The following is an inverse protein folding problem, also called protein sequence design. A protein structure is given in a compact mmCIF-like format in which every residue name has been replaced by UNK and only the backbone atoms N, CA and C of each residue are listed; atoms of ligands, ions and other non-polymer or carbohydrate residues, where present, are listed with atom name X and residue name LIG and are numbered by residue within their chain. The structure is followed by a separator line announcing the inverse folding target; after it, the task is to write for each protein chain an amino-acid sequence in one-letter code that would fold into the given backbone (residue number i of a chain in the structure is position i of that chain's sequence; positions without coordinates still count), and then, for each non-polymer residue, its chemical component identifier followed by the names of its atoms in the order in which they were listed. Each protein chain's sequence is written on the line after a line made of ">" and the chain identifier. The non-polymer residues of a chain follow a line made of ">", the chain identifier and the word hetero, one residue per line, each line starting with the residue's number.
data_IF_802070396868
#
_entry.id   IF_802070396868
#
_cell.length_a   1.000
_cell.length_b   1.000
_cell.length_c   1.000
_cell.angle_alpha   90.00
_cell.angle_beta   90.00
_cell.angle_gamma   90.00
#
_symmetry.space_group_name_H-M   'P 1'
#
loop_
_entity.id
_entity.type
_entity.pdbx_description
1 polymer ?
#
# COMPACT_ATOMS: atom_id res chain seq x y z
N UNK A 1 13.66 -20.71 -29.77
CA UNK A 1 14.56 -21.23 -28.41
C UNK A 1 15.35 -22.77 -28.32
N UNK A 2 16.77 -22.33 -28.33
CA UNK A 2 17.41 -24.10 -28.44
C UNK A 2 17.94 -24.21 -27.27
N UNK A 3 17.60 -25.51 -27.48
CA UNK A 3 18.04 -26.65 -26.41
C UNK A 3 18.76 -27.53 -26.27
N UNK A 4 20.24 -27.14 -25.23
CA UNK A 4 21.24 -28.06 -25.57
C UNK A 4 21.06 -29.77 -25.45
N UNK A 5 21.56 -30.60 -26.28
CA UNK A 5 21.24 -31.47 -26.27
C UNK A 5 22.30 -32.61 -26.34
N UNK A 6 23.52 -32.93 -25.12
CA UNK A 6 24.23 -34.17 -25.46
C UNK A 6 25.39 -33.32 -25.36
N UNK A 7 25.71 -31.67 -24.84
CA UNK A 7 27.21 -31.36 -24.69
C UNK A 7 27.51 -31.19 -23.38
N UNK A 8 28.77 -32.46 -23.10
CA UNK A 8 29.46 -32.15 -21.68
C UNK A 8 29.57 -30.61 -21.52
N UNK A 9 30.00 -29.77 -22.49
CA UNK A 9 31.02 -29.00 -22.32
C UNK A 9 29.82 -27.57 -21.56
N UNK A 10 28.85 -27.72 -22.27
CA UNK A 10 27.66 -26.35 -22.02
C UNK A 10 27.18 -26.81 -21.35
N UNK A 11 26.88 -28.20 -20.59
CA UNK A 11 26.20 -28.68 -19.45
C UNK A 11 26.27 -27.75 -18.35
N UNK A 12 25.09 -27.81 -17.32
CA UNK A 12 25.30 -26.39 -16.12
C UNK A 12 25.82 -24.94 -16.54
N UNK A 13 26.15 -24.55 -17.55
CA UNK A 13 26.96 -23.10 -18.02
C UNK A 13 25.53 -22.25 -17.68
N UNK A 14 26.09 -21.06 -17.12
CA UNK A 14 25.06 -20.07 -16.97
C UNK A 14 25.54 -18.60 -16.86
N UNK A 15 24.71 -17.60 -17.78
CA UNK A 15 24.89 -16.58 -17.68
C UNK A 15 25.43 -15.81 -19.12
N UNK A 16 25.78 -14.35 -19.27
CA UNK A 16 25.96 -13.53 -21.15
C UNK A 16 27.08 -14.02 -20.92
N UNK A 17 27.20 -14.87 -22.74
CA UNK A 17 28.36 -15.03 -23.69
C UNK A 17 28.68 -13.92 -24.60
N UNK A 18 29.72 -13.18 -24.56
CA UNK A 18 30.19 -12.13 -25.49
C UNK A 18 29.06 -11.04 -26.05
N UNK A 19 27.96 -11.29 -24.67
CA UNK A 19 26.94 -10.08 -25.38
C UNK A 19 26.14 -10.36 -26.46
N UNK A 20 26.30 -11.45 -27.08
CA UNK A 20 25.30 -12.28 -27.98
C UNK A 20 24.31 -12.91 -27.85
N UNK A 21 25.19 -13.76 -26.85
CA UNK A 21 24.22 -15.31 -25.93
C UNK A 21 23.75 -15.41 -24.78
N UNK A 22 22.75 -15.82 -23.94
CA UNK A 22 22.41 -16.03 -22.80
C UNK A 22 22.05 -17.34 -22.56
N UNK A 23 23.13 -18.18 -21.98
CA UNK A 23 22.85 -19.44 -20.92
C UNK A 23 22.03 -19.20 -19.44
N UNK A 24 20.72 -19.97 -19.70
CA UNK A 24 20.30 -20.32 -18.72
C UNK A 24 19.88 -21.37 -17.70
N UNK A 25 19.65 -22.02 -17.07
CA UNK A 25 19.07 -23.28 -16.78
C UNK A 25 17.57 -22.96 -15.96
N UNK A 26 16.68 -23.96 -16.34
CA UNK A 26 15.88 -24.11 -16.40
C UNK A 26 14.90 -25.60 -15.97
N UNK A 27 14.80 -26.24 -15.03
CA UNK A 27 14.45 -27.32 -14.70
C UNK A 27 15.86 -28.84 -15.05
N UNK A 28 16.47 -28.44 -15.08
CA UNK A 28 17.72 -29.27 -14.92
C UNK A 28 18.34 -29.17 -16.83
N UNK A 29 17.85 -28.49 -17.56
CA UNK A 29 18.28 -28.04 -18.62
C UNK A 29 18.88 -26.66 -18.88
N UNK A 30 20.21 -26.80 -19.91
CA UNK A 30 20.43 -25.35 -20.47
C UNK A 30 19.78 -25.17 -21.71
N UNK A 31 19.62 -24.02 -21.67
CA UNK A 31 18.64 -23.34 -22.19
C UNK A 31 19.35 -21.97 -23.12
N UNK A 32 19.67 -22.25 -24.11
CA UNK A 32 20.02 -21.06 -25.13
C UNK A 32 19.76 -19.80 -25.61
N UNK A 33 19.67 -18.71 -25.56
CA UNK A 33 18.81 -17.63 -26.06
C UNK A 33 19.38 -16.76 -26.69
N UNK A 34 19.52 -16.05 -27.50
CA UNK A 34 20.11 -14.45 -28.31
C UNK A 34 20.06 -13.19 -27.13
N UNK A 35 20.97 -12.74 -26.53
CA UNK A 35 21.04 -11.87 -25.97
C UNK A 35 20.32 -10.69 -25.98
N UNK A 36 19.11 -10.72 -25.13
CA UNK A 36 18.37 -9.37 -25.64
C UNK A 36 19.06 -7.84 -25.56
N UNK A 37 18.28 -7.17 -26.60
CA UNK A 37 18.67 -6.30 -26.83
C UNK A 37 17.09 -5.21 -26.97
N UNK A 38 17.15 -4.72 -26.17
CA UNK A 38 16.14 -3.62 -26.04
C UNK A 38 16.10 -2.69 -27.23
N UNK A 39 14.97 -3.33 -28.45
CA UNK A 39 14.75 -2.20 -29.11
C UNK A 39 13.73 -0.56 -29.25
N UNK A 40 13.17 -0.89 -28.48
CA UNK A 40 11.80 0.26 -28.17
C UNK A 40 12.25 1.24 -27.33
N UNK A 41 11.58 2.01 -27.04
CA UNK A 41 11.91 3.41 -25.67
C UNK A 41 10.39 2.38 -24.85
N UNK A 42 10.98 3.27 -23.46
CA UNK A 42 9.83 2.76 -22.52
C UNK A 42 8.49 3.36 -23.22
N UNK A 43 7.44 2.73 -22.59
CA UNK A 43 6.14 3.28 -22.54
C UNK A 43 6.61 3.90 -21.90
N UNK A 44 5.04 5.07 -21.52
CA UNK A 44 4.29 5.96 -20.77
C UNK A 44 4.44 5.40 -19.36
N UNK A 45 3.59 3.83 -19.01
CA UNK A 45 3.29 3.26 -18.33
C UNK A 45 4.49 2.48 -17.30
N UNK A 46 5.56 2.25 -18.17
CA UNK A 46 6.50 1.41 -18.00
C UNK A 46 7.64 2.84 -17.55
N UNK A 47 8.22 4.05 -18.10
CA UNK A 47 8.83 5.10 -17.22
C UNK A 47 7.88 5.56 -16.04
N UNK A 48 6.41 5.73 -15.76
CA UNK A 48 5.90 5.86 -14.54
C UNK A 48 5.94 5.14 -13.51
N UNK A 49 6.24 3.55 -13.51
CA UNK A 49 6.34 2.62 -12.92
C UNK A 49 7.78 2.61 -12.43
N UNK A 50 8.76 2.63 -13.57
CA UNK A 50 10.18 3.01 -12.94
C UNK A 50 10.90 4.26 -12.04
N UNK A 51 9.74 5.40 -12.31
CA UNK A 51 9.96 6.46 -11.26
C UNK A 51 9.37 5.99 -10.24
N UNK A 52 8.35 5.51 -9.37
CA UNK A 52 7.89 4.62 -8.60
C UNK A 52 8.16 4.14 -7.91
N UNK A 53 9.21 2.84 -8.54
CA UNK A 53 9.96 2.68 -7.89
C UNK A 53 11.33 2.68 -7.50
N UNK A 54 11.63 4.16 -8.40
CA UNK A 54 13.09 4.86 -7.99
C UNK A 54 12.84 5.89 -6.49
N UNK A 55 11.27 6.40 -6.62
CA UNK A 55 10.74 6.91 -5.59
C UNK A 55 10.79 5.58 -4.00
N UNK A 56 10.00 4.90 -4.33
CA UNK A 56 10.13 3.56 -3.53
C UNK A 56 11.36 2.87 -2.65
N UNK A 57 12.00 3.46 -3.44
CA UNK A 57 13.69 2.52 -3.04
C UNK A 57 14.16 4.15 -2.32
N UNK A 58 14.13 4.98 -2.81
CA UNK A 58 14.77 6.02 -1.40
C UNK A 58 13.94 6.43 -0.56
N UNK A 59 12.85 6.09 -0.19
CA UNK A 59 11.81 6.04 0.86
C UNK A 59 12.74 4.65 1.65
N UNK A 60 12.70 3.32 1.36
CA UNK A 60 12.95 2.15 2.05
C UNK A 60 14.17 2.58 2.52
N UNK A 61 15.45 3.40 1.87
CA UNK A 61 16.61 3.47 2.70
C UNK A 61 16.10 4.69 3.82
N UNK A 62 15.13 5.64 3.68
CA UNK A 62 14.99 6.18 4.72
C UNK A 62 14.15 5.80 5.68
N UNK A 63 13.32 4.84 5.71
CA UNK A 63 13.22 4.27 6.72
C UNK A 63 14.18 3.02 7.47
N UNK A 64 15.29 2.49 6.55
CA UNK A 64 16.43 1.81 7.15
C UNK A 64 17.48 3.08 7.85
N UNK A 65 17.71 4.05 7.64
CA UNK A 65 18.03 5.03 8.11
C UNK A 65 17.75 5.45 9.94
N UNK A 66 16.15 5.68 10.00
CA UNK A 66 15.50 5.85 11.24
C UNK A 66 15.25 4.86 11.70
N UNK A 67 15.29 4.38 13.30
CA UNK A 67 15.61 3.77 13.70
C UNK A 67 14.52 3.11 14.16
N UNK A 68 13.45 4.31 14.65
CA UNK A 68 12.20 4.12 14.75
C UNK A 68 11.12 3.37 13.71
N UNK A 69 11.42 4.22 12.53
CA UNK A 69 10.56 2.94 11.41
C UNK A 69 11.53 1.44 11.44
N UNK A 70 12.73 1.91 11.00
CA UNK A 70 13.80 0.60 10.97
C UNK A 70 13.06 -0.40 12.28
N UNK A 71 12.74 -0.70 13.00
CA UNK A 71 11.75 -0.85 14.28
C UNK A 71 10.46 -1.70 13.73
N UNK A 72 9.73 -0.50 13.81
CA UNK A 72 7.99 -0.66 13.40
C UNK A 72 8.29 -1.67 12.03
N UNK A 73 9.43 -1.44 10.67
CA UNK A 73 8.75 -2.16 9.33
C UNK A 73 9.39 -3.35 9.95
N UNK A 74 10.63 -3.41 10.64
CA UNK A 74 11.53 -4.97 10.93
C UNK A 74 9.95 -6.05 11.92
N UNK A 75 9.58 -5.42 12.60
CA UNK A 75 8.20 -6.44 13.17
C UNK A 75 7.26 -6.43 12.43
N UNK A 76 6.66 -5.74 11.43
CA UNK A 76 5.86 -6.01 10.36
C UNK A 76 6.70 -7.18 9.44
N UNK A 77 7.26 -6.90 8.82
CA UNK A 77 8.40 -7.47 8.21
C UNK A 77 8.34 -9.44 8.11
N UNK A 78 8.23 -9.48 9.81
CA UNK A 78 8.63 -10.60 10.36
C UNK A 78 7.15 -10.98 10.49
N UNK A 79 6.04 -10.82 11.11
CA UNK A 79 4.81 -10.97 11.06
C UNK A 79 4.00 -11.54 9.52
N UNK A 80 4.60 -10.26 8.82
CA UNK A 80 4.18 -11.04 7.08
C UNK A 80 5.09 -12.13 6.49
N UNK A 81 6.08 -12.51 7.15
CA UNK A 81 6.99 -13.20 6.48
C UNK A 81 7.67 -12.68 5.78
N UNK A 82 8.03 -11.55 5.27
CA UNK A 82 8.89 -10.79 4.17
C UNK A 82 10.01 -10.50 4.76
N UNK A 83 11.32 -11.20 3.65
CA UNK A 83 12.58 -11.68 4.54
C UNK A 83 13.42 -10.46 5.12
N UNK A 84 12.84 -8.88 4.19
CA UNK A 84 13.29 -7.79 4.44
C UNK A 84 13.11 -6.68 4.96
N UNK A 85 12.98 -5.83 5.97
CA UNK A 85 12.74 -4.02 6.52
C UNK A 85 12.67 -3.91 4.95
N UNK A 86 13.51 -3.62 4.25
CA UNK A 86 13.99 -2.85 2.77
C UNK A 86 12.61 -3.41 2.08
N UNK A 87 12.61 -4.59 1.95
CA UNK A 87 10.86 -5.05 1.39
C UNK A 87 10.07 -4.82 1.39
N UNK A 88 9.87 -4.76 2.71
CA UNK A 88 9.03 -4.40 3.45
C UNK A 88 8.35 -3.09 3.20
N UNK A 89 8.80 -1.94 3.11
CA UNK A 89 9.08 -0.98 3.16
C UNK A 89 8.68 -0.49 1.42
N UNK A 90 9.42 -1.08 0.70
CA UNK A 90 9.13 -0.71 -0.45
C UNK A 90 7.57 -1.01 -0.82
N UNK A 91 7.56 -2.80 -0.61
CA UNK A 91 6.27 -2.95 -0.43
C UNK A 91 4.89 -2.00 -0.43
N UNK A 92 5.31 -1.21 0.76
CA UNK A 92 4.44 -0.27 1.47
C UNK A 92 4.04 0.64 0.59
N UNK A 93 5.41 1.49 -0.27
CA UNK A 93 5.12 2.82 -0.18
C UNK A 93 4.36 2.31 -2.38
N UNK A 94 4.73 0.78 -2.90
CA UNK A 94 4.13 0.34 -3.69
C UNK A 94 2.71 0.55 -4.11
N UNK A 95 2.19 0.03 -3.09
CA UNK A 95 0.81 0.25 -2.79
C UNK A 95 0.11 1.15 -1.64
N UNK A 96 -0.70 1.95 -2.33
CA UNK A 96 -0.97 2.76 -2.19
C UNK A 96 -2.18 2.50 -0.74
N UNK A 97 -2.18 3.70 0.82
CA UNK A 97 -3.52 3.27 1.44
C UNK A 97 -4.67 3.49 0.81
N UNK A 98 -5.78 3.20 1.12
CA UNK A 98 -7.17 3.06 -0.13
C UNK A 98 -8.65 2.96 1.42
N UNK A 99 -9.58 3.57 1.39
CA UNK A 99 -10.62 3.40 2.37
C UNK A 99 -11.38 2.10 1.58
N UNK A 100 -11.41 0.85 1.96
CA UNK A 100 -11.73 -0.37 1.18
C UNK A 100 -13.77 -0.20 1.58
N UNK A 101 -14.29 -0.07 3.14
CA UNK A 101 -15.53 0.64 3.02
C UNK A 101 -15.54 1.21 4.18
N UNK A 102 -16.84 1.93 4.24
CA UNK A 102 -17.02 2.76 5.41
C UNK A 102 -18.75 2.13 6.04
N UNK A 103 -18.90 1.70 6.91
CA UNK A 103 -20.35 0.91 7.37
C UNK A 103 -20.61 1.87 8.58
N UNK A 104 -22.05 2.86 7.83
CA UNK A 104 -22.88 3.85 8.79
C UNK A 104 -23.87 3.44 8.80
N UNK A 105 -24.71 2.65 8.98
CA UNK A 105 -25.51 1.77 8.77
C UNK A 105 -26.54 1.68 10.46
N UNK A 106 -25.45 1.83 11.11
CA UNK A 106 -26.24 1.88 12.52
C UNK A 106 -25.79 3.33 13.25
N UNK A 107 -25.39 4.27 12.05
CA UNK A 107 -25.57 5.45 12.46
C UNK A 107 -27.11 6.15 11.81
N UNK A 108 -27.99 6.93 12.83
CA UNK A 108 -29.25 8.07 12.76
C UNK A 108 -29.01 9.28 13.08
N UNK A 109 -27.68 9.47 13.30
CA UNK A 109 -27.98 10.87 14.08
C UNK A 109 -28.24 11.81 15.43
N UNK A 110 -29.56 10.46 15.75
CA UNK A 110 -30.83 10.58 16.72
C UNK A 110 -29.92 10.54 18.34
N UNK A 111 -29.07 9.76 18.26
CA UNK A 111 -28.16 9.59 19.42
C UNK A 111 -26.52 9.71 19.80
N UNK A 112 -25.94 9.80 20.77
CA UNK A 112 -25.09 9.80 21.06
C UNK A 112 -24.47 8.31 21.17
N UNK A 113 -23.41 7.93 20.69
CA UNK A 113 -22.44 6.50 20.95
C UNK A 113 -23.15 5.44 19.94
N UNK A 114 -23.46 6.19 18.59
CA UNK A 114 -23.67 5.38 17.05
C UNK A 114 -22.32 5.21 16.84
N UNK A 115 -22.06 3.95 16.09
CA UNK A 115 -20.89 3.13 15.39
C UNK A 115 -20.89 3.39 14.24
N UNK A 116 -19.75 4.31 14.06
CA UNK A 116 -19.47 4.70 12.31
C UNK A 116 -17.86 3.57 11.97
N UNK A 117 -18.19 2.52 11.59
CA UNK A 117 -16.78 1.76 11.42
C UNK A 117 -16.36 1.87 9.92
N UNK A 118 -14.90 2.47 9.60
CA UNK A 118 -13.96 2.29 8.60
C UNK A 118 -13.10 1.98 8.41
N UNK A 119 -12.89 0.74 7.27
CA UNK A 119 -12.52 -0.59 6.62
C UNK A 119 -11.10 -0.07 5.93
N UNK A 120 -10.15 -0.33 6.02
CA UNK A 120 -8.90 0.50 5.26
C UNK A 120 -7.65 -0.80 4.77
N UNK A 121 -7.43 -0.98 3.37
CA UNK A 121 -6.80 -2.02 3.05
C UNK A 121 -5.57 -2.34 3.60
N UNK A 122 -4.79 -1.60 4.56
CA UNK A 122 -3.92 -1.80 5.51
C UNK A 122 -3.96 -1.22 6.55
N UNK A 123 -4.15 -1.30 7.50
CA UNK A 123 -4.05 -1.01 8.76
C UNK A 123 -2.93 -0.47 9.39
N UNK A 124 -1.50 -1.33 9.02
CA UNK A 124 0.00 -0.78 9.44
C UNK A 124 0.18 0.46 8.93
N UNK A 125 -0.26 0.84 7.73
CA UNK A 125 0.16 2.51 7.22
C UNK A 125 -0.79 3.43 8.16
N UNK A 126 -1.96 2.98 8.59
CA UNK A 126 -2.41 4.31 9.04
C UNK A 126 -1.86 4.64 10.65
N UNK A 127 -1.44 6.06 11.09
CA UNK A 127 -1.41 6.56 12.03
C UNK A 127 -2.46 7.11 12.73
N UNK A 128 -2.97 8.10 12.45
CA UNK A 128 -4.41 8.04 13.05
C UNK A 128 -5.65 8.27 12.03
N UNK A 129 -6.89 8.35 12.51
CA UNK A 129 -7.74 7.79 11.57
C UNK A 129 -9.15 9.31 12.47
N UNK A 130 -9.44 10.24 11.48
CA UNK A 130 -10.24 11.27 12.58
C UNK A 130 -11.80 11.01 11.39
N UNK A 131 -12.93 10.81 12.33
CA UNK A 131 -13.99 10.94 11.69
C UNK A 131 -14.74 12.65 11.65
N UNK A 132 -15.11 13.30 11.28
CA UNK A 132 -15.51 14.68 10.85
C UNK A 132 -17.00 14.66 10.14
N UNK A 133 -18.46 14.88 11.21
CA UNK A 133 -19.37 15.10 10.87
C UNK A 133 -20.21 16.32 10.41
N UNK A 134 -20.28 17.12 9.07
CA UNK A 134 -20.36 18.40 8.83
C UNK A 134 -22.32 18.42 8.46
N UNK A 135 -22.76 19.67 8.71
CA UNK A 135 -23.75 19.44 8.39
C UNK A 135 -24.35 20.29 6.69
N UNK A 136 -25.62 20.25 6.51
CA UNK A 136 -25.37 21.01 5.11
C UNK A 136 -25.11 22.26 5.14
N UNK A 137 -25.18 23.14 5.95
CA UNK A 137 -24.68 24.24 6.25
C UNK A 137 -22.97 24.59 6.29
N UNK A 138 -22.66 23.74 6.19
CA UNK A 138 -20.81 23.14 6.52
C UNK A 138 -20.36 23.62 8.05
N UNK A 139 -21.46 23.44 9.00
CA UNK A 139 -21.40 23.61 10.17
C UNK A 139 -20.83 21.93 10.62
N UNK A 140 -19.76 22.32 11.69
CA UNK A 140 -18.85 20.90 12.19
C UNK A 140 -19.82 21.01 13.11
N UNK A 141 -20.12 19.52 13.38
CA UNK A 141 -21.46 18.74 14.00
C UNK A 141 -20.46 18.15 15.35
N UNK A 142 -19.22 17.57 15.00
CA UNK A 142 -18.38 16.77 15.76
C UNK A 142 -17.16 16.02 14.66
N UNK A 143 -16.20 16.10 15.41
CA UNK A 143 -14.62 15.26 14.94
C UNK A 143 -13.72 14.72 15.97
N UNK A 144 -13.62 13.67 15.69
CA UNK A 144 -12.94 12.80 16.58
C UNK A 144 -11.96 11.53 16.29
N UNK A 145 -11.18 10.98 16.80
CA UNK A 145 -10.40 10.29 16.62
C UNK A 145 -10.92 8.77 16.73
N UNK A 146 -10.71 8.04 15.13
CA UNK A 146 -11.41 6.64 15.59
C UNK A 146 -10.81 5.74 15.85
N UNK A 147 -10.62 4.95 16.60
CA UNK A 147 -10.29 3.83 17.67
C UNK A 147 -10.16 2.31 16.91
N UNK A 148 -8.87 1.87 16.58
CA UNK A 148 -8.59 0.34 15.39
C UNK A 148 -9.13 -0.81 16.24
N UNK A 149 -10.46 -1.62 16.25
CA UNK A 149 -10.88 -2.79 17.14
C UNK A 149 -11.11 -3.34 15.85
N UNK A 150 -11.27 -4.75 16.19
CA UNK A 150 -10.96 -6.17 15.57
C UNK A 150 -10.68 -5.90 13.75
N UNK A 151 -9.72 -4.55 13.79
CA UNK A 151 -9.42 -4.46 12.39
C UNK A 151 -10.08 -3.63 11.71
N UNK A 152 -10.94 -2.65 12.25
CA UNK A 152 -11.62 -1.77 11.49
C UNK A 152 -11.21 -0.56 12.57
N UNK A 153 -11.60 0.68 11.96
CA UNK A 153 -11.37 1.75 12.83
C UNK A 153 -12.72 2.20 12.95
N UNK A 154 -13.35 2.55 14.35
CA UNK A 154 -14.71 2.99 14.87
C UNK A 154 -14.75 3.86 15.54
N UNK A 155 -15.33 4.37 15.35
CA UNK A 155 -15.40 6.44 15.55
C UNK A 155 -17.19 6.19 16.41
N UNK A 156 -16.75 6.55 18.00
CA UNK A 156 -18.48 6.49 18.36
C UNK A 156 -18.96 8.10 18.42
N UNK A 157 -19.92 8.33 17.94
CA UNK A 157 -20.63 9.64 18.28
C UNK A 157 -20.47 10.09 19.33
N UNK A 158 -20.52 11.33 19.47
CA UNK A 158 -20.66 12.02 20.45
C UNK A 158 -21.72 12.90 21.02
N UNK A 159 -22.19 13.56 19.72
CA UNK A 159 -22.95 14.54 19.67
C UNK A 159 -24.14 13.93 18.79
N UNK A 160 -25.75 14.46 19.63
CA UNK A 160 -26.74 14.18 18.41
C UNK A 160 -26.55 15.29 17.26
N UNK A 161 -27.48 14.44 16.25
CA UNK A 161 -27.18 15.39 14.88
C UNK A 161 -28.49 16.01 14.83
N UNK A 162 -28.82 17.19 14.95
CA UNK A 162 -29.69 18.59 15.07
C UNK A 162 -30.28 18.33 13.80
N UNK A 163 -29.81 18.21 12.43
CA UNK A 163 -29.73 18.41 11.31
C UNK A 163 -31.25 17.49 10.74
N UNK A 164 -31.58 17.64 10.05
CA UNK A 164 -32.95 16.45 10.00
C UNK A 164 -32.71 15.75 8.14
N UNK A 165 -31.90 16.38 7.45
CA UNK A 165 -31.10 15.69 6.14
C UNK A 165 -30.09 16.11 5.89
N UNK A 166 -29.24 16.04 5.16
CA UNK A 166 -27.99 16.33 3.89
C UNK A 166 -26.67 16.29 4.57
N UNK A 167 -26.43 15.76 5.91
CA UNK A 167 -25.11 15.81 6.18
C UNK A 167 -23.76 14.96 6.13
N UNK A 168 -22.69 15.66 5.69
CA UNK A 168 -21.60 14.54 5.16
C UNK A 168 -20.69 14.13 6.16
N UNK A 169 -20.15 12.72 6.07
CA UNK A 169 -19.58 12.40 6.97
C UNK A 169 -18.04 12.60 5.86
N UNK A 170 -17.06 12.96 6.18
CA UNK A 170 -15.27 13.64 6.33
C UNK A 170 -14.42 12.35 7.05
N UNK A 171 -13.83 11.63 6.29
CA UNK A 171 -13.15 10.85 7.17
C UNK A 171 -11.61 10.94 6.49
N UNK A 172 -10.93 11.27 7.33
CA UNK A 172 -9.35 11.84 7.30
C UNK A 172 -8.59 10.61 7.75
N UNK A 173 -7.54 10.16 7.13
CA UNK A 173 -6.67 8.96 7.50
C UNK A 173 -5.09 10.10 7.28
N UNK A 174 -4.37 10.02 8.23
CA UNK A 174 -2.88 10.19 8.11
C UNK A 174 -2.37 8.91 7.94
N UNK A 175 -0.79 8.90 7.58
CA UNK A 175 -0.09 7.87 8.15
C UNK A 175 1.35 8.25 8.49
N UNK A 176 1.95 7.13 8.52
CA UNK A 176 3.20 7.00 8.75
C UNK A 176 4.32 7.80 8.16
N UNK A 177 4.16 7.58 7.09
CA UNK A 177 4.97 8.43 6.01
C UNK A 177 4.69 9.28 5.55
N UNK A 178 3.14 10.12 5.96
CA UNK A 178 3.50 11.59 5.66
C UNK A 178 2.32 12.22 4.91
N UNK A 179 1.38 10.79 4.52
CA UNK A 179 0.88 10.96 3.51
C UNK A 179 -0.61 10.69 3.45
N UNK A 180 -1.73 11.74 3.66
CA UNK A 180 -2.90 11.84 3.74
C UNK A 180 -4.12 11.44 2.93
N UNK A 181 -5.22 10.99 3.30
CA UNK A 181 -6.48 10.22 2.31
C UNK A 181 -7.67 10.66 3.22
N UNK A 182 -8.25 11.27 2.38
CA UNK A 182 -9.76 12.13 2.72
C UNK A 182 -10.79 11.39 1.67
N UNK A 183 -11.81 10.73 2.16
CA UNK A 183 -13.13 10.57 1.26
C UNK A 183 -14.37 11.15 2.33
N UNK A 184 -15.25 11.82 1.24
CA UNK A 184 -16.26 12.19 1.72
C UNK A 184 -17.74 11.47 1.11
N UNK A 185 -18.48 11.28 2.54
CA UNK A 185 -19.62 10.30 1.78
C UNK A 185 -20.88 10.94 2.68
N UNK A 186 -22.27 11.35 1.85
CA UNK A 186 -23.84 12.03 2.29
C UNK A 186 -23.89 10.57 3.32
N UNK A 187 -24.23 11.11 4.42
CA UNK A 187 -24.75 10.32 5.88
C UNK A 187 -26.54 10.88 5.97
#
# INVERSE_FOLDING_TARGET
>A
MAQVKNNIIMQGVSGKLGKQIVYRQRFGKTIVTKAPHRTAPLTAKQVSHTNKFKAATAYAKSVLADPLQYERYSKEAKQRGVFSTYNMAISDYMNPLIIEAIDTTSYTGRAAGEPISVEVNDNFKVKSLIVAIIAEDTTEIESGEALLIGGKWVYMTTATNTYDTGSQLIIRASTYTGESLQMEIEV
#
